data_IF_871767634541
#
_entry.id   IF_871767634541
#
_cell.length_a   1.000
_cell.length_b   1.000
_cell.length_c   1.000
_cell.angle_alpha   90.00
_cell.angle_beta   90.00
_cell.angle_gamma   90.00
#
_symmetry.space_group_name_H-M   'P 1'
#
loop_
_entity.id
_entity.type
_entity.pdbx_description
1 polymer ?
#
# COMPACT_ATOMS: atom_id res chain seq x y z
N UNK A 1 -16.37 12.92 -15.81
CA UNK A 1 -15.37 13.63 -14.45
C UNK A 1 -14.18 12.48 -14.50
N UNK A 2 -12.93 13.00 -15.14
CA UNK A 2 -11.70 11.77 -15.74
C UNK A 2 -10.47 12.56 -15.75
N UNK A 3 -10.09 13.08 -14.14
CA UNK A 3 -9.21 14.23 -14.20
C UNK A 3 -8.28 13.40 -13.99
N UNK A 4 -8.22 12.50 -13.46
CA UNK A 4 -6.61 11.08 -13.54
C UNK A 4 -6.27 10.86 -12.00
N UNK A 5 -7.30 11.78 -11.02
CA UNK A 5 -6.63 11.86 -9.33
C UNK A 5 -5.77 10.41 -9.09
N UNK A 6 -6.36 9.05 -9.55
CA UNK A 6 -6.09 8.50 -9.26
C UNK A 6 -4.28 8.36 -9.80
N UNK A 7 -4.15 8.56 -11.28
CA UNK A 7 -2.63 8.67 -11.68
C UNK A 7 -1.79 9.30 -11.12
N UNK A 8 -2.33 10.83 -10.98
CA UNK A 8 -1.64 11.83 -10.23
C UNK A 8 -0.96 11.44 -8.72
N UNK A 9 -1.99 10.91 -7.75
CA UNK A 9 -1.54 10.09 -7.00
C UNK A 9 -0.63 9.26 -6.69
N UNK A 10 -0.58 8.18 -8.03
CA UNK A 10 0.34 7.45 -8.04
C UNK A 10 1.48 7.58 -8.49
N UNK A 11 1.58 8.38 -9.44
CA UNK A 11 2.79 9.84 -9.38
C UNK A 11 3.65 9.68 -8.53
N UNK A 12 2.77 10.71 -7.94
CA UNK A 12 3.42 11.30 -6.66
C UNK A 12 4.29 10.55 -5.51
N UNK A 13 3.83 9.54 -5.61
CA UNK A 13 4.08 8.23 -4.83
C UNK A 13 5.94 7.77 -5.28
N UNK A 14 5.33 7.52 -6.95
CA UNK A 14 6.58 7.07 -7.51
C UNK A 14 7.42 8.04 -7.51
N UNK A 15 7.34 9.36 -7.64
CA UNK A 15 8.47 10.10 -7.03
C UNK A 15 8.92 10.74 -6.06
N UNK A 16 8.61 10.11 -4.55
CA UNK A 16 8.57 9.68 -3.89
C UNK A 16 9.87 8.73 -3.29
N UNK A 17 9.63 7.60 -3.93
CA UNK A 17 10.42 6.55 -4.21
C UNK A 17 11.71 6.60 -5.10
N UNK A 18 11.31 6.99 -6.10
CA UNK A 18 11.99 7.12 -7.02
C UNK A 18 13.75 8.11 -7.29
N UNK A 19 12.89 9.35 -7.11
CA UNK A 19 13.44 10.34 -6.73
C UNK A 19 14.49 10.95 -5.35
N UNK A 20 13.00 11.26 -4.75
CA UNK A 20 13.31 11.44 -3.54
C UNK A 20 13.77 10.78 -2.48
N UNK A 21 13.99 9.56 -2.85
CA UNK A 21 14.66 7.91 -1.93
C UNK A 21 13.92 7.43 -0.82
N UNK A 22 12.61 8.33 -0.33
CA UNK A 22 11.41 7.98 0.25
C UNK A 22 11.10 6.95 0.41
N UNK A 23 11.62 5.18 0.63
CA UNK A 23 11.53 4.35 0.89
C UNK A 23 9.84 3.59 1.66
N UNK A 24 8.86 4.34 1.34
CA UNK A 24 7.60 3.96 1.96
C UNK A 24 8.11 3.73 3.61
N UNK A 25 7.21 3.13 4.24
CA UNK A 25 5.66 2.24 3.85
C UNK A 25 4.40 3.66 3.68
N UNK A 26 3.91 3.58 2.40
CA UNK A 26 2.61 4.44 2.33
C UNK A 26 1.55 3.91 2.43
N UNK A 27 0.37 4.86 2.89
CA UNK A 27 -0.90 4.45 3.37
C UNK A 27 -2.04 5.12 2.41
N UNK A 28 -2.63 4.10 1.44
CA UNK A 28 -3.94 4.29 0.63
C UNK A 28 -5.07 4.02 0.85
N UNK A 29 -5.86 5.25 1.50
CA UNK A 29 -7.02 4.70 1.76
C UNK A 29 -8.18 5.12 0.71
N UNK A 30 -8.94 4.21 0.29
CA UNK A 30 -10.23 4.06 -1.31
C UNK A 30 -11.20 3.49 -0.57
N UNK A 31 -11.92 3.66 -1.56
CA UNK A 31 -13.90 3.30 -1.59
C UNK A 31 -13.20 1.49 -1.77
N UNK A 32 -13.75 0.58 -1.15
CA UNK A 32 -13.38 -0.98 -1.52
C UNK A 32 -14.02 -0.82 -3.25
N UNK A 33 -14.88 -0.56 -3.90
CA UNK A 33 -15.00 -0.53 -5.45
C UNK A 33 -13.78 0.22 -6.60
N UNK A 34 -13.00 0.69 -5.51
CA UNK A 34 -12.11 1.15 -6.79
C UNK A 34 -10.39 0.80 -6.51
N UNK A 35 -10.63 -0.03 -5.49
CA UNK A 35 -9.46 -1.12 -4.91
C UNK A 35 -8.71 -1.38 -6.45
N UNK A 36 -9.72 -2.15 -7.21
CA UNK A 36 -9.30 -3.04 -8.49
C UNK A 36 -8.76 -1.85 -9.42
N UNK A 37 -9.08 -0.10 -9.29
CA UNK A 37 -8.46 0.20 -10.57
C UNK A 37 -7.27 1.09 -10.04
N UNK A 38 -7.26 1.23 -8.29
CA UNK A 38 -5.81 1.85 -7.83
C UNK A 38 -4.96 0.74 -8.11
N UNK A 39 -4.78 -0.45 -7.85
CA UNK A 39 -3.85 -1.69 -7.96
C UNK A 39 -3.31 -1.76 -9.36
N UNK A 40 -4.23 -1.95 -10.26
CA UNK A 40 -4.43 -1.68 -11.90
C UNK A 40 -3.42 -0.69 -12.37
N UNK A 41 -3.27 1.25 -11.71
CA UNK A 41 -2.93 2.28 -12.14
C UNK A 41 -1.31 2.38 -11.13
N UNK A 42 -1.22 1.79 -10.39
CA UNK A 42 0.12 1.47 -9.42
C UNK A 42 1.00 0.40 -10.33
N UNK A 43 0.61 -0.91 -10.88
CA UNK A 43 1.33 -2.08 -11.47
C UNK A 43 1.28 -1.34 -13.52
N UNK A 44 0.67 -0.57 -13.31
CA UNK A 44 0.49 0.28 -14.80
C UNK A 44 1.81 1.48 -14.92
N UNK A 45 1.74 2.30 -13.73
CA UNK A 45 2.38 3.55 -13.63
C UNK A 45 3.85 3.51 -12.81
N UNK A 46 3.95 2.63 -11.84
CA UNK A 46 5.03 2.77 -10.75
C UNK A 46 4.91 0.94 -10.62
N UNK A 47 5.25 0.29 -11.98
CA UNK A 47 5.79 -1.43 -11.42
C UNK A 47 7.14 -1.56 -10.68
N UNK A 48 7.82 -0.77 -10.00
CA UNK A 48 8.96 -0.90 -9.16
C UNK A 48 8.24 -0.43 -7.85
N UNK A 49 7.19 -0.48 -7.59
CA UNK A 49 7.12 0.11 -6.02
C UNK A 49 5.91 -1.52 -5.84
N UNK A 50 5.87 -1.95 -5.08
CA UNK A 50 5.70 -2.93 -3.85
C UNK A 50 3.74 -2.64 -3.69
N UNK A 51 3.23 -2.36 -4.74
CA UNK A 51 1.98 -2.20 -3.71
C UNK A 51 1.19 -3.47 -3.70
N UNK A 52 0.42 -3.21 -2.82
CA UNK A 52 -0.37 -4.61 -1.95
C UNK A 52 -1.91 -4.12 -1.33
N UNK A 53 -2.64 -5.14 -1.43
CA UNK A 53 -4.01 -4.88 -1.27
C UNK A 53 -4.64 -5.42 0.16
N UNK A 54 -4.74 -4.27 0.98
CA UNK A 54 -4.99 -4.95 2.47
C UNK A 54 -6.70 -4.68 2.58
N UNK A 55 -7.17 -5.49 1.86
CA UNK A 55 -8.58 -5.71 2.14
C UNK A 55 -9.04 -7.73 1.79
N UNK A 56 -10.34 -7.86 2.17
CA UNK A 56 -11.20 -9.67 2.69
C UNK A 56 -11.05 -9.42 4.25
N UNK A 57 -11.46 -10.72 4.44
CA UNK A 57 -11.64 -11.59 5.52
C UNK A 57 -10.17 -11.68 6.51
N UNK A 58 -10.12 -12.14 7.62
CA UNK A 58 -9.42 -11.94 8.83
C UNK A 58 -8.14 -13.53 8.03
N UNK A 59 -8.62 -14.46 7.53
CA UNK A 59 -7.67 -15.05 7.24
C UNK A 59 -6.69 -14.98 6.26
N UNK A 60 -7.19 -14.31 5.02
CA UNK A 60 -6.27 -13.56 4.08
C UNK A 60 -5.31 -12.24 4.44
N UNK A 61 -5.61 -11.49 5.55
CA UNK A 61 -5.05 -10.64 6.17
C UNK A 61 -4.02 -10.97 7.04
N UNK A 62 -4.48 -12.51 7.64
CA UNK A 62 -3.58 -12.97 8.36
C UNK A 62 -2.53 -13.55 7.71
N UNK A 63 -2.43 -14.36 6.62
CA UNK A 63 -1.42 -14.30 5.23
C UNK A 63 -0.51 -13.29 4.83
N UNK A 64 -1.49 -12.64 4.67
CA UNK A 64 -1.26 -11.06 3.83
C UNK A 64 0.61 -10.94 4.86
N UNK A 65 0.00 -10.57 6.18
CA UNK A 65 0.71 -9.83 7.20
C UNK A 65 1.96 -11.20 7.39
N UNK A 66 1.75 -12.16 7.36
CA UNK A 66 2.77 -13.48 7.46
C UNK A 66 4.20 -13.47 6.16
N UNK A 67 3.52 -12.39 5.06
CA UNK A 67 4.28 -12.63 3.79
C UNK A 67 4.75 -10.78 4.27
N UNK A 68 4.34 -10.50 3.85
CA UNK A 68 4.67 -8.82 3.72
C UNK A 68 5.06 -8.13 5.23
N UNK A 69 4.87 -8.39 6.56
CA UNK A 69 5.16 -7.77 7.82
C UNK A 69 6.62 -7.92 7.97
N UNK A 70 7.50 -9.12 7.65
CA UNK A 70 8.51 -9.05 8.20
C UNK A 70 9.59 -9.62 6.90
N UNK A 71 10.54 -8.69 6.84
CA UNK A 71 11.47 -8.56 6.08
C UNK A 71 12.70 -8.84 6.76
N UNK A 72 12.92 -9.64 7.24
CA UNK A 72 14.08 -11.01 7.59
C UNK A 72 15.61 -10.28 7.79
N UNK A 73 15.87 -9.15 8.83
CA UNK A 73 16.64 -8.38 9.23
C UNK A 73 18.02 -7.91 8.24
N UNK A 74 17.81 -8.48 6.71
CA UNK A 74 18.25 -8.37 5.69
C UNK A 74 18.58 -7.11 5.05
N UNK A 75 18.33 -5.77 5.24
CA UNK A 75 17.79 -4.64 4.70
C UNK A 75 17.72 -3.33 5.57
N UNK A 76 17.72 -3.24 7.16
CA UNK A 76 17.04 -2.13 7.48
C UNK A 76 15.88 -1.30 7.32
N UNK A 77 14.77 -2.24 6.00
CA UNK A 77 13.55 -2.21 6.18
C UNK A 77 12.86 -3.02 6.88
N UNK A 78 11.39 -2.04 7.45
CA UNK A 78 10.85 -3.21 8.35
C UNK A 78 9.48 -3.48 7.67
N UNK A 79 8.89 -3.72 6.32
CA UNK A 79 8.28 -4.23 5.51
C UNK A 79 8.56 -3.78 4.30
N UNK A 80 8.21 -5.29 3.88
CA UNK A 80 8.51 -5.48 2.30
C UNK A 80 7.35 -5.35 1.35
N UNK A 81 6.35 -4.16 1.61
CA UNK A 81 5.86 -3.55 1.14
C UNK A 81 5.99 -1.87 0.72
N UNK A 82 5.71 -1.69 -0.67
CA UNK A 82 6.28 -0.41 -0.35
C UNK A 82 4.74 0.59 -0.27
N UNK A 83 3.45 0.10 -0.48
CA UNK A 83 2.59 0.44 -0.60
C UNK A 83 1.17 -0.22 -0.30
N UNK A 84 0.21 0.04 0.76
CA UNK A 84 -0.84 -0.61 1.30
C UNK A 84 -2.02 -0.24 0.99
N UNK A 85 -2.53 -0.30 0.11
CA UNK A 85 -4.60 -0.05 -0.35
C UNK A 85 -5.22 -0.74 0.59
N UNK A 86 -6.30 -0.07 0.80
CA UNK A 86 -7.09 -0.56 1.93
C UNK A 86 -8.35 0.61 1.92
N UNK A 87 -9.35 -0.12 2.62
CA UNK A 87 -10.50 0.88 2.83
C UNK A 87 -11.04 1.18 4.20
N UNK A 88 -11.63 2.42 4.38
CA UNK A 88 -11.95 3.30 5.32
C UNK A 88 -12.48 1.74 6.74
N UNK A 89 -13.54 1.11 6.76
CA UNK A 89 -13.52 0.08 7.01
C UNK A 89 -12.50 -0.77 7.87
N UNK A 90 -11.66 -0.92 6.95
CA UNK A 90 -10.57 -2.10 7.01
C UNK A 90 -9.69 -1.23 8.30
N UNK A 91 -9.34 0.07 7.97
CA UNK A 91 -7.99 0.99 8.90
C UNK A 91 -8.95 1.01 10.28
N UNK A 92 -10.22 0.90 10.31
CA UNK A 92 -10.91 0.71 11.73
C UNK A 92 -10.89 -0.53 12.45
N UNK A 93 -10.95 -1.37 11.73
CA UNK A 93 -10.99 -3.06 12.11
C UNK A 93 -9.87 -3.39 12.59
N UNK A 94 -9.02 -2.86 11.56
CA UNK A 94 -7.16 -3.43 11.85
C UNK A 94 -6.45 -2.51 12.51
N UNK A 95 -6.97 -1.60 13.47
CA UNK A 95 -6.27 -0.36 13.34
C UNK A 95 -5.24 -0.37 14.66
N UNK A 96 -5.19 -1.54 15.33
CA UNK A 96 -4.49 -1.97 16.13
C UNK A 96 -3.04 -3.08 15.61
N UNK A 97 -3.13 -3.31 14.37
CA UNK A 97 -2.11 -3.80 13.49
C UNK A 97 -1.77 -2.33 12.70
N UNK A 98 -2.19 -1.63 12.11
CA UNK A 98 -1.76 -0.41 11.43
C UNK A 98 -1.48 0.65 11.86
N UNK A 99 -1.55 0.56 13.53
CA UNK A 99 -1.05 2.13 13.79
C UNK A 99 0.59 2.04 14.36
N UNK A 100 0.95 0.67 14.63
CA UNK A 100 2.19 0.53 14.94
C UNK A 100 3.10 1.40 13.65
N UNK A 101 2.85 1.20 12.37
CA UNK A 101 3.94 1.17 11.37
C UNK A 101 3.55 2.64 11.12
N UNK A 102 5.20 3.23 11.03
CA UNK A 102 5.46 4.69 10.51
C UNK A 102 5.31 5.03 9.23
N UNK A 103 3.76 5.29 8.68
CA UNK A 103 3.44 6.05 7.51
C UNK A 103 4.34 7.25 7.09
#
# INVERSE_FOLDING_TARGET
QGLGKTVQCASMIGYLSEVSKIAGPFLVVVPLSTVPNWIREFRKWIPSVNAIVYVGDAQSREVLRAFEWETGLLAGRQYKFDVLITTYEMVIKDRDMLRPIKW
#
